data_IF_519821387649
#
_entry.id   IF_519821387649
#
_cell.length_a   1.000
_cell.length_b   1.000
_cell.length_c   1.000
_cell.angle_alpha   90.00
_cell.angle_beta   90.00
_cell.angle_gamma   90.00
#
_symmetry.space_group_name_H-M   'P 1'
#
loop_
_entity.id
_entity.type
_entity.pdbx_description
1 polymer ?
#
# COMPACT_ATOMS: atom_id res chain seq x y z
N UNK A 1 -5.13 -44.01 36.21
CA UNK A 1 -3.34 -43.17 36.60
C UNK A 1 -3.47 -42.44 34.84
N UNK A 2 -3.90 -41.38 35.07
CA UNK A 2 -3.37 -40.55 33.72
C UNK A 2 -2.44 -39.27 34.11
N UNK A 3 -1.83 -39.61 33.32
CA UNK A 3 -0.29 -38.87 33.37
C UNK A 3 -0.72 -37.47 32.95
N UNK A 4 -0.72 -36.51 34.31
CA UNK A 4 -0.48 -35.34 33.67
C UNK A 4 0.55 -34.67 33.20
N UNK A 5 0.32 -34.12 31.72
CA UNK A 5 1.32 -33.82 30.69
C UNK A 5 1.92 -32.34 31.42
N UNK A 6 2.87 -32.10 31.87
CA UNK A 6 3.48 -30.81 32.30
C UNK A 6 3.64 -30.02 31.12
N UNK A 7 2.84 -28.63 31.40
CA UNK A 7 3.22 -27.84 30.45
C UNK A 7 4.64 -26.98 30.10
N UNK A 8 4.74 -27.66 28.75
CA UNK A 8 6.24 -26.79 27.92
C UNK A 8 6.43 -25.27 28.74
N UNK A 9 7.34 -25.32 29.27
CA UNK A 9 7.79 -24.10 29.58
C UNK A 9 8.35 -23.50 28.00
N UNK A 10 7.46 -22.37 27.93
CA UNK A 10 7.51 -21.16 27.23
C UNK A 10 9.35 -20.69 27.25
N UNK A 11 10.52 -21.21 26.74
CA UNK A 11 11.85 -20.98 26.31
C UNK A 11 11.37 -19.31 26.12
N UNK A 12 11.84 -18.23 27.26
CA UNK A 12 12.75 -16.94 26.96
C UNK A 12 13.22 -16.85 25.93
N UNK A 13 12.97 -16.31 24.51
CA UNK A 13 13.34 -16.21 23.38
C UNK A 13 14.80 -15.97 23.18
N UNK A 14 15.52 -16.95 22.81
CA UNK A 14 17.24 -15.72 22.71
C UNK A 14 17.08 -14.30 22.36
N UNK A 15 18.25 -13.51 23.28
CA UNK A 15 18.26 -12.59 23.10
C UNK A 15 18.25 -11.71 21.24
N UNK A 16 17.47 -10.60 20.74
CA UNK A 16 18.01 -10.56 19.68
C UNK A 16 20.34 -10.09 19.51
N UNK A 17 20.15 -10.91 18.75
CA UNK A 17 21.41 -10.92 18.40
C UNK A 17 21.91 -10.04 17.51
N UNK A 18 23.09 -9.07 18.06
CA UNK A 18 23.43 -7.60 17.67
C UNK A 18 23.78 -8.29 15.62
N UNK A 19 24.06 -9.71 15.85
CA UNK A 19 24.65 -10.25 14.12
C UNK A 19 23.47 -10.05 13.68
N UNK A 20 22.08 -10.41 14.00
CA UNK A 20 21.05 -10.22 13.14
C UNK A 20 20.18 -8.89 13.05
N UNK A 21 20.37 -8.00 13.43
CA UNK A 21 20.48 -6.38 13.01
C UNK A 21 21.61 -5.71 11.99
N UNK A 22 22.76 -6.27 12.22
CA UNK A 22 23.96 -6.26 11.61
C UNK A 22 23.58 -7.29 10.25
N UNK A 23 22.91 -7.99 9.75
CA UNK A 23 22.65 -8.52 9.26
C UNK A 23 21.80 -8.31 8.21
N UNK A 24 20.61 -7.54 8.89
CA UNK A 24 19.65 -6.72 8.05
C UNK A 24 19.90 -5.57 7.64
N UNK A 25 21.49 -4.43 8.08
CA UNK A 25 21.55 -3.50 7.74
C UNK A 25 23.10 -3.82 6.78
N UNK A 26 23.12 -5.06 6.68
CA UNK A 26 24.06 -5.40 5.31
C UNK A 26 23.11 -5.65 4.01
N UNK A 27 21.81 -6.21 4.57
CA UNK A 27 20.85 -6.66 3.68
C UNK A 27 20.38 -5.65 2.45
N UNK A 28 19.98 -4.45 3.64
CA UNK A 28 19.56 -3.62 3.18
C UNK A 28 20.65 -2.24 1.93
N UNK A 29 21.99 -2.37 2.63
CA UNK A 29 22.94 -1.77 2.09
C UNK A 29 23.26 -2.66 0.80
N UNK A 30 23.56 -3.59 0.46
CA UNK A 30 24.06 -4.53 -0.44
C UNK A 30 22.66 -4.35 -1.59
N UNK A 31 21.50 -4.56 -0.83
CA UNK A 31 20.45 -4.26 -1.63
C UNK A 31 20.07 -2.91 -2.86
N UNK A 32 20.34 -1.93 -1.73
CA UNK A 32 21.25 -0.49 -2.04
C UNK A 32 22.08 -0.44 -3.68
N UNK A 33 22.73 -1.15 -3.19
CA UNK A 33 23.87 -1.01 -4.31
C UNK A 33 23.63 -1.88 -5.36
N UNK A 34 23.05 -3.20 -4.92
CA UNK A 34 22.80 -4.32 -6.00
C UNK A 34 21.47 -3.65 -7.58
N UNK A 35 20.26 -3.38 -6.46
CA UNK A 35 19.00 -3.18 -7.10
C UNK A 35 19.26 -1.65 -7.59
N UNK A 36 19.69 -0.30 -7.00
CA UNK A 36 19.92 0.97 -7.26
C UNK A 36 21.01 1.21 -8.10
N UNK A 37 22.40 0.87 -8.05
CA UNK A 37 23.33 1.00 -9.19
C UNK A 37 23.82 -0.63 -9.81
N UNK A 38 24.06 -1.04 -9.49
CA UNK A 38 23.93 -2.65 -9.95
C UNK A 38 22.96 -2.79 -11.45
N UNK A 39 21.64 -2.50 -11.14
CA UNK A 39 20.57 -2.49 -12.40
C UNK A 39 20.78 -1.06 -13.32
N UNK A 40 21.81 -0.04 -12.70
CA UNK A 40 21.72 0.96 -13.47
C UNK A 40 22.57 0.81 -14.18
N UNK A 41 23.97 0.09 -14.07
CA UNK A 41 25.01 -0.13 -14.40
C UNK A 41 25.00 -0.73 -15.94
N UNK A 42 24.16 -1.84 -15.63
CA UNK A 42 23.34 -3.05 -16.34
C UNK A 42 22.30 -1.96 -17.78
N UNK A 43 21.73 -1.32 -17.09
CA UNK A 43 20.79 -0.72 -18.01
C UNK A 43 21.48 0.25 -18.95
N UNK A 44 22.25 0.66 -18.31
CA UNK A 44 23.25 2.12 -19.23
C UNK A 44 24.30 1.42 -20.08
N UNK A 45 24.88 0.16 -19.77
CA UNK A 45 26.30 -0.17 -20.40
C UNK A 45 25.44 -1.42 -21.29
N UNK A 46 24.27 -1.96 -20.92
CA UNK A 46 24.12 -3.50 -21.97
C UNK A 46 23.14 -3.25 -22.73
N UNK A 47 22.28 -2.28 -22.16
CA UNK A 47 20.75 -1.38 -22.62
C UNK A 47 20.80 -0.48 -23.49
N UNK A 48 21.94 0.71 -23.18
CA UNK A 48 22.17 1.78 -24.28
C UNK A 48 20.67 2.55 -23.54
N UNK A 49 20.24 2.60 -22.15
CA UNK A 49 18.73 3.35 -21.81
C UNK A 49 19.36 4.27 -20.84
N UNK A 50 18.50 5.45 -20.62
CA UNK A 50 18.60 6.47 -19.75
C UNK A 50 18.59 5.99 -18.46
N UNK A 51 19.08 6.33 -17.26
CA UNK A 51 19.52 5.97 -16.34
C UNK A 51 18.40 6.34 -15.42
N UNK A 52 17.42 7.82 -15.87
CA UNK A 52 16.45 8.47 -14.57
C UNK A 52 15.68 8.29 -14.16
N UNK A 53 14.71 7.36 -14.12
CA UNK A 53 13.33 7.20 -13.38
C UNK A 53 14.04 7.82 -11.47
N UNK A 54 15.30 6.88 -11.10
CA UNK A 54 15.35 6.81 -9.88
C UNK A 54 16.10 8.04 -9.35
N UNK A 55 17.23 8.48 -10.52
CA UNK A 55 17.89 9.93 -10.06
C UNK A 55 16.65 11.12 -9.87
N UNK A 56 15.66 10.81 -10.96
CA UNK A 56 14.51 11.89 -10.97
C UNK A 56 13.61 11.68 -9.64
N UNK A 57 13.34 10.59 -9.27
CA UNK A 57 12.44 10.37 -8.01
C UNK A 57 13.02 11.30 -6.62
N UNK A 58 14.60 10.85 -6.54
CA UNK A 58 15.40 11.86 -5.36
C UNK A 58 15.69 13.07 -5.68
N UNK A 59 15.83 13.46 -6.76
CA UNK A 59 15.98 14.81 -6.84
C UNK A 59 14.99 15.25 -6.99
N UNK A 60 13.93 14.93 -7.13
CA UNK A 60 12.27 15.68 -7.04
C UNK A 60 12.10 15.80 -5.35
N UNK A 61 12.42 14.84 -4.66
CA UNK A 61 11.97 14.72 -3.20
C UNK A 61 13.26 15.82 -2.58
N UNK A 62 14.38 15.67 -2.70
CA UNK A 62 15.37 16.65 -2.23
C UNK A 62 15.19 17.95 -2.86
N UNK A 63 15.05 18.12 -4.00
CA UNK A 63 14.28 19.88 -4.64
C UNK A 63 12.78 20.38 -4.51
N UNK A 64 11.80 19.82 -3.10
CA UNK A 64 10.86 19.66 -3.54
C UNK A 64 10.32 19.91 -4.45
N UNK A 65 10.07 18.95 -5.21
CA UNK A 65 8.79 18.92 -6.41
C UNK A 65 8.22 17.88 -6.68
N UNK A 66 6.97 17.71 -6.72
CA UNK A 66 6.09 16.51 -7.47
C UNK A 66 5.58 16.88 -8.82
N UNK A 67 5.19 16.04 -9.60
CA UNK A 67 4.03 16.13 -10.51
C UNK A 67 2.79 15.77 -9.59
N UNK A 68 1.74 15.98 -10.54
CA UNK A 68 0.09 16.61 -9.73
C UNK A 68 -0.85 15.51 -10.59
N UNK A 69 -0.10 14.17 -10.18
CA UNK A 69 -1.00 12.85 -10.88
C UNK A 69 -2.00 13.07 -9.95
N UNK A 70 -2.26 13.15 -8.90
CA UNK A 70 -3.86 12.75 -7.90
C UNK A 70 -4.56 14.26 -7.84
N UNK A 71 -3.13 15.38 -7.68
CA UNK A 71 -3.34 16.49 -6.89
C UNK A 71 -4.23 17.70 -7.99
N UNK A 72 -3.93 17.27 -9.49
CA UNK A 72 -4.54 17.60 -10.63
C UNK A 72 -5.89 17.58 -11.12
N UNK A 73 -6.10 16.51 -10.88
CA UNK A 73 -7.78 16.09 -11.62
C UNK A 73 -8.23 16.59 -9.73
N UNK A 74 -7.82 16.23 -9.02
CA UNK A 74 -8.81 16.62 -7.83
C UNK A 74 -8.84 18.37 -7.49
N UNK A 75 -7.93 19.17 -7.99
CA UNK A 75 -8.26 20.52 -7.59
C UNK A 75 -8.79 21.31 -8.38
N UNK A 76 -8.47 20.26 -9.93
CA UNK A 76 -9.69 20.95 -10.88
C UNK A 76 -10.99 20.60 -10.74
N UNK A 77 -11.45 19.41 -10.30
CA UNK A 77 -12.54 19.08 -9.81
C UNK A 77 -12.99 19.69 -8.78
N UNK A 78 -12.45 20.47 -8.02
CA UNK A 78 -13.30 21.63 -6.80
C UNK A 78 -13.02 22.61 -7.36
N UNK A 79 -12.31 23.35 -8.83
CA UNK A 79 -12.26 24.43 -9.29
C UNK A 79 -13.00 24.57 -9.96
N UNK A 80 -13.77 22.93 -10.58
CA UNK A 80 -15.25 23.11 -11.59
C UNK A 80 -16.21 23.26 -10.53
N UNK A 81 -16.20 22.72 -9.22
CA UNK A 81 -17.18 22.50 -8.77
C UNK A 81 -17.80 24.08 -8.42
N UNK A 82 -16.64 24.83 -7.81
CA UNK A 82 -16.96 25.86 -7.13
C UNK A 82 -17.43 27.15 -8.27
N UNK A 83 -17.30 27.02 -9.77
CA UNK A 83 -17.15 27.79 -10.53
C UNK A 83 -18.48 27.40 -11.63
N UNK A 84 -19.08 26.20 -11.44
CA UNK A 84 -20.35 25.62 -11.82
C UNK A 84 -21.06 24.37 -11.24
N UNK A 85 -21.30 25.09 -9.96
CA UNK A 85 -22.08 24.26 -9.16
C UNK A 85 -23.29 23.31 -8.63
N UNK A 86 -23.92 23.81 -10.33
CA UNK A 86 -24.93 22.95 -11.18
C UNK A 86 -24.59 21.65 -12.17
N UNK A 87 -23.24 21.50 -12.48
CA UNK A 87 -22.79 20.28 -13.49
C UNK A 87 -21.92 19.55 -12.77
N UNK A 88 -22.61 18.21 -12.60
CA UNK A 88 -22.37 16.88 -12.41
C UNK A 88 -20.57 16.94 -12.66
N UNK A 89 -20.09 16.25 -11.21
CA UNK A 89 -18.37 16.64 -10.68
C UNK A 89 -17.88 15.69 -12.14
N UNK A 90 -18.77 14.22 -11.59
CA UNK A 90 -17.84 13.38 -12.66
C UNK A 90 -18.28 13.40 -13.76
N UNK A 91 -18.77 14.14 -14.69
CA UNK A 91 -19.24 14.77 -15.76
C UNK A 91 -18.36 15.58 -16.59
N UNK A 92 -17.63 16.18 -15.71
CA UNK A 92 -16.84 18.11 -16.27
C UNK A 92 -15.73 17.31 -16.98
N UNK A 93 -15.80 17.19 -18.16
CA UNK A 93 -15.62 16.96 -19.34
C UNK A 93 -13.48 17.64 -19.49
N UNK A 94 -13.35 19.27 -18.66
CA UNK A 94 -12.78 20.01 -18.54
C UNK A 94 -11.46 19.83 -18.00
N UNK A 95 -11.20 18.71 -17.29
CA UNK A 95 -10.05 18.09 -16.89
C UNK A 95 -10.25 16.76 -16.20
N UNK A 96 -8.74 16.48 -16.24
CA UNK A 96 -9.19 14.92 -15.92
C UNK A 96 -9.67 14.49 -15.36
N UNK A 97 -10.57 12.88 -15.85
CA UNK A 97 -11.30 12.68 -14.74
C UNK A 97 -11.21 12.18 -13.32
N UNK A 98 -12.07 12.94 -12.51
CA UNK A 98 -11.37 12.43 -10.93
C UNK A 98 -12.08 10.80 -10.52
N UNK A 99 -11.26 10.37 -10.15
CA UNK A 99 -11.52 8.64 -9.82
C UNK A 99 -11.59 8.52 -8.23
N UNK A 100 -11.55 9.56 -7.91
CA UNK A 100 -11.20 9.55 -6.38
C UNK A 100 -12.87 9.81 -5.64
N UNK A 101 -13.51 9.09 -4.72
CA UNK A 101 -14.54 9.53 -4.01
C UNK A 101 -13.98 10.76 -3.51
N UNK A 102 -15.26 11.54 -3.58
CA UNK A 102 -15.75 12.61 -3.08
C UNK A 102 -15.62 13.57 -1.62
N UNK A 103 -15.04 12.37 -0.59
CA UNK A 103 -14.79 13.03 0.25
C UNK A 103 -13.09 12.89 0.49
N UNK A 104 -12.58 12.36 -0.14
CA UNK A 104 -11.20 12.62 -0.33
C UNK A 104 -10.65 14.27 -1.36
N UNK A 105 -11.84 14.79 -1.55
CA UNK A 105 -11.46 16.45 -2.07
C UNK A 105 -12.22 17.39 -1.48
N UNK A 106 -12.89 16.81 0.07
CA UNK A 106 -12.97 17.92 0.65
C UNK A 106 -12.13 18.93 1.76
N UNK A 107 -10.73 18.28 1.74
CA UNK A 107 -9.63 19.23 2.13
C UNK A 107 -9.66 20.49 1.63
N UNK A 108 -9.25 19.93 0.13
CA UNK A 108 -9.34 21.17 -0.72
C UNK A 108 -10.03 21.34 -1.10
N UNK A 109 -11.31 21.48 -1.49
CA UNK A 109 -12.67 22.36 -0.90
C UNK A 109 -12.68 23.23 -0.04
N UNK A 110 -11.87 22.87 1.23
CA UNK A 110 -12.21 23.69 1.98
C UNK A 110 -10.56 24.97 2.36
N UNK A 111 -9.67 24.36 1.68
CA UNK A 111 -8.50 25.31 1.33
C UNK A 111 -8.89 26.42 0.32
N UNK A 112 -9.87 25.54 -0.51
CA UNK A 112 -10.50 27.01 -1.58
C UNK A 112 -11.57 27.68 -1.24
N UNK A 113 -11.83 27.34 -0.28
CA UNK A 113 -13.07 28.03 -0.05
C UNK A 113 -12.48 29.17 1.31
N UNK A 114 -11.27 28.80 1.71
CA UNK A 114 -10.69 29.59 3.08
C UNK A 114 -9.85 30.49 1.87
N UNK A 115 -9.71 30.74 0.65
CA UNK A 115 -9.24 31.65 0.22
C UNK A 115 -7.72 31.29 -0.43
N UNK A 116 -7.56 30.09 -0.49
CA UNK A 116 -6.00 29.60 -0.98
C UNK A 116 -5.95 29.80 -2.44
N UNK A 117 -5.13 30.42 -2.99
CA UNK A 117 -4.70 30.17 -4.59
C UNK A 117 -4.69 28.76 -4.76
N UNK A 118 -4.64 28.28 -6.16
CA UNK A 118 -4.10 26.78 -6.86
C UNK A 118 -2.58 26.82 -6.47
N UNK A 119 -1.65 27.50 -6.50
CA UNK A 119 -0.09 27.79 -6.33
C UNK A 119 -0.09 27.18 -4.60
N UNK A 120 -0.56 27.79 -3.90
CA UNK A 120 -0.67 27.49 -2.05
C UNK A 120 -1.45 26.46 -2.19
N UNK A 121 -2.16 25.84 -2.78
CA UNK A 121 -2.84 24.76 -2.30
C UNK A 121 -1.84 23.38 -2.58
N UNK A 122 -1.38 23.44 -4.11
CA UNK A 122 -0.12 22.64 -4.46
C UNK A 122 1.27 22.68 -3.95
N UNK A 123 1.38 23.56 -2.93
CA UNK A 123 2.69 23.93 -1.96
C UNK A 123 2.50 23.32 -0.57
N UNK A 124 1.08 23.45 -0.06
CA UNK A 124 0.65 22.69 1.30
C UNK A 124 0.50 21.14 0.87
N UNK A 125 0.35 20.66 -0.36
CA UNK A 125 -0.01 19.31 -0.72
C UNK A 125 1.16 18.62 -0.86
N UNK A 126 2.62 19.38 -1.55
CA UNK A 126 4.01 18.72 -1.70
C UNK A 126 4.22 18.86 0.08
N UNK A 127 4.30 19.76 0.49
CA UNK A 127 4.98 19.52 1.63
C UNK A 127 4.14 18.62 2.93
N UNK A 128 2.61 18.65 2.98
CA UNK A 128 2.12 17.34 3.25
C UNK A 128 2.67 16.00 2.76
N UNK A 129 2.93 15.91 2.15
CA UNK A 129 3.24 14.85 0.89
C UNK A 129 4.61 14.37 1.60
N UNK A 130 5.67 15.29 1.76
CA UNK A 130 7.11 15.15 2.17
C UNK A 130 7.17 14.75 3.87
N UNK A 131 6.42 15.51 4.25
CA UNK A 131 5.99 15.48 5.69
C UNK A 131 5.73 13.65 5.85
N UNK A 132 4.65 13.49 5.25
CA UNK A 132 3.89 12.13 5.03
C UNK A 132 5.23 11.08 4.71
N UNK A 133 6.10 11.25 3.90
CA UNK A 133 6.84 10.43 3.65
C UNK A 133 8.01 9.94 5.17
N UNK A 134 8.55 10.80 5.83
CA UNK A 134 9.45 11.13 6.51
C UNK A 134 8.14 10.52 8.31
N UNK A 135 7.03 10.84 7.88
CA UNK A 135 5.79 9.95 8.64
C UNK A 135 6.11 8.38 9.20
N UNK A 136 5.82 7.90 7.53
CA UNK A 136 5.96 6.66 7.16
C UNK A 136 7.37 5.92 7.49
N UNK A 137 8.48 6.17 7.50
CA UNK A 137 9.43 6.12 7.78
C UNK A 137 9.78 5.47 9.20
N UNK A 138 9.39 7.31 10.42
CA UNK A 138 9.28 6.64 11.42
C UNK A 138 8.33 5.62 12.30
N UNK A 139 7.29 5.70 11.34
CA UNK A 139 6.64 4.70 11.83
C UNK A 139 6.73 3.35 11.63
N UNK A 140 7.62 3.13 10.73
CA UNK A 140 8.27 1.87 10.52
C UNK A 140 8.99 1.29 11.15
N UNK A 141 9.83 1.90 12.10
CA UNK A 141 11.12 2.62 13.16
C UNK A 141 9.76 2.06 14.43
N UNK A 142 9.09 2.93 14.36
CA UNK A 142 8.06 2.50 15.81
C UNK A 142 7.37 1.08 15.58
N UNK A 143 7.42 0.57 14.59
CA UNK A 143 6.35 -1.11 14.56
C UNK A 143 7.95 -2.11 14.61
N UNK A 144 8.96 -1.44 14.28
CA UNK A 144 10.44 -2.21 14.74
C UNK A 144 10.46 -2.33 16.09
N UNK A 145 10.62 -0.98 16.44
CA UNK A 145 10.83 -1.05 18.69
C UNK A 145 9.62 -1.93 18.85
N UNK A 146 8.35 -1.62 18.58
CA UNK A 146 7.14 -1.99 18.93
C UNK A 146 7.38 -3.77 19.43
N UNK A 147 7.30 -4.06 18.42
CA UNK A 147 7.75 -5.87 17.59
C UNK A 147 8.82 -6.22 18.61
N UNK A 148 9.92 -5.60 18.70
CA UNK A 148 11.24 -6.23 19.72
C UNK A 148 10.79 -6.10 20.86
N UNK A 149 10.32 -5.01 21.21
CA UNK A 149 9.90 -4.32 22.64
C UNK A 149 8.86 -5.65 23.39
N UNK A 150 7.76 -6.41 22.39
CA UNK A 150 7.10 -7.07 22.99
C UNK A 150 7.54 -8.53 23.43
N UNK A 151 9.36 -8.71 22.30
CA UNK A 151 9.95 -9.86 23.11
C UNK A 151 10.91 -9.65 24.25
N UNK A 152 10.63 -8.56 24.89
CA UNK A 152 11.83 -8.34 25.81
C UNK A 152 13.37 -7.44 25.85
N UNK A 153 13.36 -7.32 24.40
CA UNK A 153 14.21 -7.03 23.55
C UNK A 153 14.20 -5.02 23.78
N UNK A 154 15.21 -4.41 23.12
CA UNK A 154 15.28 -3.29 22.58
C UNK A 154 16.32 -3.08 20.61
N UNK A 155 15.40 -2.62 20.35
CA UNK A 155 16.14 -1.89 18.90
C UNK A 155 17.10 -1.63 19.12
N UNK A 156 18.47 -1.97 18.34
CA UNK A 156 19.45 -1.27 18.32
C UNK A 156 19.35 -0.74 17.32
N UNK A 157 20.59 0.39 17.32
CA UNK A 157 20.82 1.62 16.35
C UNK A 157 20.85 1.21 14.99
N UNK A 158 21.75 0.06 14.97
CA UNK A 158 21.24 -0.49 13.41
C UNK A 158 20.15 -1.03 13.04
N UNK A 159 19.74 -2.01 13.99
CA UNK A 159 17.96 -1.94 13.29
C UNK A 159 17.45 -0.76 12.84
N UNK A 160 17.24 -0.14 13.72
CA UNK A 160 16.65 1.31 13.39
C UNK A 160 16.96 2.08 12.07
N UNK A 161 18.15 2.24 12.05
CA UNK A 161 19.12 2.65 10.84
C UNK A 161 18.28 2.00 9.71
N UNK A 162 18.68 0.30 9.83
CA UNK A 162 18.06 -0.11 8.44
C UNK A 162 16.78 -0.37 8.23
N UNK A 163 16.44 0.60 9.20
CA UNK A 163 14.73 0.15 8.89
C UNK A 163 14.47 1.54 8.08
N UNK A 164 14.88 2.37 9.10
CA UNK A 164 14.69 3.78 8.19
C UNK A 164 15.27 3.88 6.70
N UNK A 165 16.30 3.79 6.69
CA UNK A 165 16.98 3.64 4.85
C UNK A 165 16.07 2.41 4.58
N UNK A 166 16.17 1.67 4.22
CA UNK A 166 15.18 0.40 4.03
C UNK A 166 13.13 1.62 3.48
N UNK A 167 12.67 2.02 4.18
CA UNK A 167 11.49 3.16 4.42
C UNK A 167 11.88 4.04 3.34
N UNK A 168 13.35 4.66 3.51
CA UNK A 168 13.60 5.47 2.41
C UNK A 168 13.69 4.96 1.12
N UNK A 169 14.54 3.76 0.61
CA UNK A 169 14.58 3.51 -0.26
C UNK A 169 13.59 3.04 -0.66
N UNK A 170 12.34 2.37 0.14
CA UNK A 170 11.33 1.86 0.07
C UNK A 170 10.83 2.40 -1.77
N UNK A 171 10.96 2.43 -3.06
CA UNK A 171 10.57 2.84 -4.35
C UNK A 171 9.61 3.09 -4.07
N UNK A 172 8.19 2.50 -3.41
CA UNK A 172 6.61 2.59 -3.68
C UNK A 172 6.33 3.76 -3.33
N UNK A 173 6.76 4.77 -2.11
CA UNK A 173 6.73 5.49 -1.13
C UNK A 173 7.36 6.83 -1.84
N UNK A 174 8.87 6.84 -2.05
CA UNK A 174 9.08 7.82 -3.03
C UNK A 174 8.74 7.96 -4.10
N UNK A 175 7.84 7.21 -5.16
CA UNK A 175 7.62 7.38 -6.49
C UNK A 175 5.99 7.85 -5.81
N UNK A 176 5.45 7.75 -4.82
CA UNK A 176 3.64 8.03 -4.69
C UNK A 176 4.25 9.51 -4.22
N UNK A 177 5.05 10.18 -3.71
CA UNK A 177 5.85 11.52 -3.42
C UNK A 177 6.47 12.37 -4.65
N UNK A 178 6.54 11.99 -5.29
CA UNK A 178 7.00 11.93 -6.90
C UNK A 178 6.06 12.25 -7.90
N UNK A 179 5.09 11.52 -8.01
CA UNK A 179 4.37 11.29 -8.76
C UNK A 179 3.07 12.39 -8.50
N UNK A 180 2.85 12.95 -6.83
CA UNK A 180 2.04 13.67 -6.29
C UNK A 180 0.94 13.10 -6.23
N UNK A 181 0.73 11.97 -5.75
CA UNK A 181 -0.16 10.58 -5.06
C UNK A 181 -0.45 10.70 -4.14
N UNK A 182 -1.67 10.76 -3.82
CA UNK A 182 -2.58 10.65 -2.60
C UNK A 182 -2.71 9.41 -1.99
N UNK A 183 -2.00 8.04 -2.67
CA UNK A 183 -1.20 7.08 -1.82
C UNK A 183 -0.17 7.54 -0.94
N UNK A 184 0.23 8.72 -0.62
CA UNK A 184 1.37 8.47 0.46
C UNK A 184 0.74 8.74 1.72
N UNK A 185 -0.86 9.92 1.77
CA UNK A 185 -1.08 9.41 2.72
C UNK A 185 -2.04 8.32 3.41
N UNK A 186 -1.81 7.47 2.63
CA UNK A 186 -2.79 6.17 2.48
C UNK A 186 -1.71 5.13 3.38
N UNK A 187 -0.63 5.24 2.90
CA UNK A 187 0.88 4.36 3.43
C UNK A 187 0.93 4.86 4.65
N UNK A 188 0.74 6.14 5.26
CA UNK A 188 0.59 6.96 6.58
C UNK A 188 -0.43 6.17 6.77
N UNK A 189 -1.59 5.97 6.78
CA UNK A 189 -3.11 5.80 7.41
C UNK A 189 -2.87 4.06 7.51
N UNK A 190 -2.16 3.42 6.75
CA UNK A 190 -2.02 2.35 6.84
C UNK A 190 -1.12 1.69 7.77
N UNK A 191 -0.33 2.26 7.60
CA UNK A 191 1.28 2.13 9.09
C UNK A 191 0.76 2.43 10.33
N UNK A 192 -0.26 3.74 10.29
CA UNK A 192 -0.94 3.89 11.75
C UNK A 192 -1.89 2.95 12.03
N UNK A 193 -3.15 2.07 10.87
CA UNK A 193 -3.36 0.92 11.67
C UNK A 193 -3.05 -0.01 12.32
N UNK A 194 -1.99 -0.64 11.15
CA UNK A 194 -1.01 -1.43 12.08
C UNK A 194 -0.28 -0.88 13.23
N UNK A 195 0.16 0.15 13.42
CA UNK A 195 0.46 0.36 14.80
C UNK A 195 -0.19 0.68 15.89
N UNK A 196 -1.97 0.88 15.93
CA UNK A 196 -2.99 0.88 17.24
C UNK A 196 -3.17 -0.47 16.69
N UNK A 197 -3.33 -1.35 15.67
CA UNK A 197 -3.81 -2.75 15.99
C UNK A 197 -2.52 -3.15 17.04
N UNK A 198 -1.35 -3.71 16.93
CA UNK A 198 -0.66 -3.77 17.62
C UNK A 198 -0.87 -3.28 19.17
N UNK A 199 -0.75 -1.85 19.50
CA UNK A 199 -1.00 -1.51 20.71
C UNK A 199 -2.13 -1.80 21.38
N UNK A 200 -3.31 -2.31 20.62
CA UNK A 200 -4.62 -2.77 21.62
C UNK A 200 -5.51 -1.62 20.89
N UNK A 201 -5.31 -0.92 20.22
CA UNK A 201 -6.12 0.05 20.04
C UNK A 201 -7.30 0.48 19.13
N UNK A 202 -8.43 -0.87 19.02
CA UNK A 202 -9.42 -0.80 18.03
C UNK A 202 -9.99 0.16 17.40
N UNK A 203 -10.00 1.53 18.35
CA UNK A 203 -11.14 2.51 18.28
C UNK A 203 -10.49 3.29 17.13
N UNK A 204 -9.01 3.78 17.62
CA UNK A 204 -7.90 4.56 16.25
C UNK A 204 -7.65 3.43 14.96
N UNK A 205 -7.58 2.30 15.13
CA UNK A 205 -7.36 1.45 13.96
C UNK A 205 -8.73 1.25 13.37
N UNK A 206 -10.01 1.29 14.05
CA UNK A 206 -11.47 1.48 13.25
C UNK A 206 -11.00 3.26 12.17
N UNK A 207 -11.18 3.98 12.89
CA UNK A 207 -10.91 5.44 12.58
C UNK A 207 -9.74 5.62 11.43
N UNK A 208 -8.85 4.74 11.24
CA UNK A 208 -7.76 4.80 10.37
C UNK A 208 -8.41 3.98 9.40
N UNK A 209 -8.98 3.05 9.61
CA UNK A 209 -9.77 2.02 8.36
C UNK A 209 -10.33 2.78 7.32
N UNK A 210 -11.37 3.41 8.18
CA UNK A 210 -12.34 4.67 7.49
C UNK A 210 -11.54 5.43 6.53
N UNK A 211 -10.54 6.16 6.96
CA UNK A 211 -9.79 7.10 6.39
C UNK A 211 -9.11 6.84 5.08
N UNK A 212 -8.84 5.58 5.10
CA UNK A 212 -7.75 4.78 4.08
C UNK A 212 -9.67 4.33 3.15
N UNK A 213 -10.77 3.94 3.44
CA UNK A 213 -12.34 3.99 2.91
C UNK A 213 -12.65 5.37 2.16
N UNK A 214 -12.06 6.36 2.93
CA UNK A 214 -12.58 7.82 1.85
C UNK A 214 -12.13 7.96 0.91
N UNK A 215 -10.32 7.74 1.03
CA UNK A 215 -9.70 7.46 -0.09
C UNK A 215 -9.83 6.68 -1.49
N UNK A 216 -9.95 5.47 -0.44
CA UNK A 216 -9.55 4.35 -1.56
C UNK A 216 -11.23 3.55 -1.18
N UNK A 217 -12.08 2.97 -1.56
CA UNK A 217 -12.95 2.24 -1.29
C UNK A 217 -12.78 0.79 -0.72
N UNK A 218 -12.06 -0.17 -1.79
CA UNK A 218 -11.37 -1.15 -1.99
C UNK A 218 -10.84 -1.19 -0.15
N UNK A 219 -10.17 -0.39 0.29
CA UNK A 219 -10.01 -0.25 1.45
C UNK A 219 -11.31 -0.49 2.75
N UNK A 220 -12.17 -0.51 2.07
CA UNK A 220 -14.01 -1.13 2.99
C UNK A 220 -13.60 -2.52 3.11
N UNK A 221 -12.83 -3.37 2.62
CA UNK A 221 -13.09 -4.51 2.78
C UNK A 221 -12.45 -4.79 4.36
N UNK A 222 -11.67 -3.57 5.14
CA UNK A 222 -10.50 -3.62 6.04
C UNK A 222 -12.07 -3.91 7.15
N UNK A 223 -12.80 -3.12 7.55
CA UNK A 223 -14.27 -2.99 8.00
C UNK A 223 -15.08 -3.91 7.71
N UNK A 224 -15.24 -4.82 6.76
CA UNK A 224 -15.77 -6.34 6.47
C UNK A 224 -15.20 -7.08 7.44
N UNK A 225 -13.63 -7.32 7.13
CA UNK A 225 -12.82 -7.97 7.61
C UNK A 225 -12.69 -7.74 9.54
N UNK A 226 -13.02 -6.53 10.35
CA UNK A 226 -13.34 -6.34 11.50
C UNK A 226 -14.43 -7.03 12.02
N UNK A 227 -15.81 -6.95 11.10
CA UNK A 227 -16.79 -7.60 11.37
C UNK A 227 -17.13 -9.18 11.73
N UNK A 228 -15.95 -9.79 10.56
CA UNK A 228 -15.53 -11.32 10.27
C UNK A 228 -14.94 -11.73 11.21
N UNK A 229 -14.35 -10.88 12.24
CA UNK A 229 -13.31 -11.30 13.25
C UNK A 229 -13.68 -10.53 14.74
N UNK A 230 -15.36 -10.26 14.56
CA UNK A 230 -15.88 -9.66 15.83
C UNK A 230 -15.37 -8.94 16.79
N UNK A 231 -14.38 -7.67 15.99
CA UNK A 231 -14.07 -6.80 16.26
C UNK A 231 -14.33 -5.52 16.28
N UNK A 232 -15.57 -5.57 16.98
CA UNK A 232 -17.13 -4.68 17.27
C UNK A 232 -16.28 -3.05 17.53
N UNK A 233 -15.18 -3.09 18.11
CA UNK A 233 -15.19 -1.50 19.08
C UNK A 233 -14.59 -1.05 17.74
N UNK A 234 -13.31 -1.51 16.56
CA UNK A 234 -13.26 -1.25 15.34
C UNK A 234 -14.09 -1.12 14.34
N UNK A 235 -14.94 -1.69 14.16
CA UNK A 235 -16.29 -1.77 13.18
C UNK A 235 -16.42 -0.27 13.66
N UNK A 236 -17.41 0.02 14.93
CA UNK A 236 -18.44 1.11 14.93
C UNK A 236 -17.47 2.43 14.70
N UNK A 237 -16.10 2.72 15.62
CA UNK A 237 -15.69 3.37 15.19
C UNK A 237 -15.03 4.19 13.91
N UNK A 238 -15.20 2.71 12.98
CA UNK A 238 -14.91 3.23 11.37
C UNK A 238 -16.12 3.65 10.62
N UNK A 239 -17.63 3.11 11.58
CA UNK A 239 -18.41 3.05 10.56
C UNK A 239 -19.05 4.52 10.92
N UNK A 240 -18.64 5.21 12.06
CA UNK A 240 -18.72 6.46 12.55
C UNK A 240 -18.45 7.47 11.94
N UNK A 241 -16.89 6.73 12.02
CA UNK A 241 -15.82 8.25 11.13
C UNK A 241 -16.06 8.00 9.57
N UNK A 242 -16.78 6.95 8.65
CA UNK A 242 -17.25 6.90 7.39
C UNK A 242 -18.88 7.61 7.27
N UNK A 243 -19.57 7.68 8.28
CA UNK A 243 -21.07 8.12 8.28
C UNK A 243 -20.28 9.58 8.35
N UNK A 244 -19.36 10.04 9.35
CA UNK A 244 -19.41 11.57 9.49
C UNK A 244 -19.01 12.38 8.17
N UNK A 245 -17.90 11.74 7.29
CA UNK A 245 -17.38 11.61 6.23
C UNK A 245 -18.30 12.07 4.70
N UNK A 246 -19.47 10.94 5.21
CA UNK A 246 -20.13 10.96 4.38
C UNK A 246 -21.48 11.82 4.28
N UNK A 247 -21.32 12.13 5.09
CA UNK A 247 -22.27 13.30 5.66
C UNK A 247 -22.00 14.67 5.35
N UNK A 248 -20.48 14.95 5.97
CA UNK A 248 -19.63 16.02 5.21
C UNK A 248 -19.46 16.31 3.61
N UNK A 249 -19.26 14.75 3.27
CA UNK A 249 -19.45 14.97 1.63
C UNK A 249 -20.80 15.36 0.69
N UNK A 250 -21.89 14.99 1.52
CA UNK A 250 -22.63 15.75 0.78
C UNK A 250 -23.54 16.73 1.24
N UNK A 251 -23.38 17.15 2.51
CA UNK A 251 -23.59 18.52 2.54
C UNK A 251 -22.47 19.35 1.81
N UNK A 252 -21.29 18.96 1.34
CA UNK A 252 -20.41 19.68 0.44
C UNK A 252 -20.74 19.75 -0.90
N UNK A 253 -21.16 18.62 -1.79
CA UNK A 253 -21.25 18.34 -3.00
C UNK A 253 -22.84 17.87 -3.47
N UNK A 254 -23.42 17.67 -2.38
CA UNK A 254 -24.91 16.95 -2.69
C UNK A 254 -24.59 15.52 -3.06
N UNK A 255 -25.99 14.61 -2.59
CA UNK A 255 -26.04 13.48 -2.67
C UNK A 255 -26.13 13.28 -4.24
N UNK A 256 -26.24 13.61 -5.38
CA UNK A 256 -26.34 13.59 -6.56
C UNK A 256 -24.93 13.18 -6.88
N UNK A 257 -24.46 13.94 -6.54
CA UNK A 257 -22.75 13.96 -7.45
C UNK A 257 -22.13 12.47 -6.41
N UNK A 258 -22.32 12.47 -5.01
CA UNK A 258 -22.12 11.29 -4.27
C UNK A 258 -22.78 9.86 -4.62
N UNK A 259 -23.53 10.01 -5.40
CA UNK A 259 -24.32 8.63 -6.00
C UNK A 259 -23.28 8.68 -7.38
N UNK A 260 -23.04 9.34 -8.14
CA UNK A 260 -22.30 9.78 -9.53
C UNK A 260 -21.27 8.17 -9.70
N UNK A 261 -20.67 8.64 -8.12
CA UNK A 261 -18.96 8.46 -7.71
C UNK A 261 -19.55 6.43 -8.00
N UNK A 262 -20.77 5.69 -8.11
CA UNK A 262 -20.45 4.08 -8.19
C UNK A 262 -20.62 3.96 -10.04
N UNK A 263 -21.04 4.98 -10.58
CA UNK A 263 -20.97 4.95 -12.40
C UNK A 263 -18.91 4.99 -12.49
N UNK A 264 -18.45 5.95 -12.02
CA UNK A 264 -16.80 5.75 -12.10
C UNK A 264 -16.64 4.85 -11.32
N UNK A 265 -16.71 3.77 -10.37
CA UNK A 265 -16.56 2.87 -10.16
C UNK A 265 -16.42 1.69 -10.84
N UNK A 266 -17.71 1.40 -11.54
CA UNK A 266 -18.32 0.54 -12.25
C UNK A 266 -17.75 0.50 -14.05
N UNK A 267 -16.78 1.97 -14.48
CA UNK A 267 -16.25 2.03 -15.23
C UNK A 267 -14.78 1.73 -15.31
N UNK A 268 -14.16 2.17 -14.24
CA UNK A 268 -12.86 1.50 -13.59
C UNK A 268 -12.75 0.05 -13.64
N UNK A 269 -13.34 -0.64 -13.24
CA UNK A 269 -13.58 -2.36 -13.25
C UNK A 269 -13.54 -2.82 -14.41
N UNK A 270 -13.98 -1.88 -15.85
CA UNK A 270 -13.42 -2.04 -16.96
C UNK A 270 -12.12 -1.79 -17.85
N UNK A 271 -11.56 -0.81 -17.18
CA UNK A 271 -10.81 0.03 -17.92
C UNK A 271 -9.63 0.00 -17.07
N UNK A 272 -8.65 -0.97 -17.10
CA UNK A 272 -7.20 -1.11 -16.86
C UNK A 272 -6.41 -0.84 -17.92
N UNK A 273 -5.56 -0.61 -17.78
CA UNK A 273 -3.88 -0.45 -18.66
C UNK A 273 -3.17 -1.38 -18.06
N UNK A 274 -2.55 -1.72 -19.57
CA UNK A 274 -1.96 -2.59 -19.57
C UNK A 274 -0.20 -2.49 -19.55
N UNK A 275 0.03 -0.92 -19.17
CA UNK A 275 0.82 -0.52 -18.68
C UNK A 275 2.23 -1.51 -17.55
N UNK A 276 3.45 -1.13 -17.90
CA UNK A 276 3.88 -2.16 -16.83
C UNK A 276 4.02 -2.02 -15.21
N UNK A 277 3.77 -0.34 -15.27
CA UNK A 277 3.39 0.20 -13.76
C UNK A 277 2.08 -0.68 -13.66
N UNK A 278 1.35 -1.19 -13.65
CA UNK A 278 0.17 -1.77 -13.48
C UNK A 278 0.58 -3.30 -13.14
N UNK A 279 1.05 -3.35 -11.54
CA UNK A 279 0.95 -4.47 -10.75
C UNK A 279 0.33 -4.84 -10.19
N UNK A 280 -1.22 -5.96 -11.53
CA UNK A 280 -2.25 -6.17 -11.10
C UNK A 280 -2.10 -7.67 -12.02
N UNK A 281 -2.99 -8.68 -11.40
CA UNK A 281 -3.86 -9.73 -12.76
C UNK A 281 -4.10 -8.80 -13.61
N UNK A 282 -4.80 -8.02 -13.60
CA UNK A 282 -5.82 -7.32 -15.22
C UNK A 282 -4.12 -6.92 -16.36
N UNK A 283 -2.93 -6.55 -14.98
CA UNK A 283 -1.60 -5.82 -16.46
C UNK A 283 -0.88 -7.33 -16.59
N UNK A 284 -1.18 -8.25 -15.71
CA UNK A 284 -0.26 -9.55 -15.73
C UNK A 284 -0.55 -10.17 -17.12
N UNK A 285 -2.12 -10.41 -17.34
CA UNK A 285 -2.58 -10.79 -18.59
C UNK A 285 -2.91 -10.02 -19.48
N UNK A 286 -2.92 -8.78 -19.36
CA UNK A 286 -2.26 -8.42 -20.57
C UNK A 286 -1.34 -7.96 -21.56
N UNK A 287 -0.52 -7.84 -20.55
CA UNK A 287 0.59 -8.11 -20.88
C UNK A 287 1.42 -9.58 -21.76
N UNK A 288 1.25 -10.41 -20.98
CA UNK A 288 1.09 -12.19 -21.35
C UNK A 288 0.50 -12.37 -22.88
N UNK A 289 -0.71 -11.47 -23.30
CA UNK A 289 -1.45 -11.76 -24.72
C UNK A 289 -0.95 -10.52 -25.37
N UNK A 290 -0.02 -9.71 -24.93
CA UNK A 290 0.22 -8.48 -25.92
C UNK A 290 -0.95 -7.66 -26.46
N UNK A 291 -2.20 -7.36 -25.14
CA UNK A 291 -3.14 -6.59 -25.62
C UNK A 291 -3.17 -4.94 -25.18
N UNK A 292 -2.87 -4.46 -26.01
CA UNK A 292 -2.26 -2.78 -25.85
C UNK A 292 -0.93 -2.40 -25.29
N UNK A 293 -0.19 -1.30 -25.45
CA UNK A 293 1.37 -0.66 -25.37
C UNK A 293 1.85 -1.33 -23.48
N UNK A 294 2.61 -1.29 -23.08
CA UNK A 294 2.72 -1.53 -21.61
C UNK A 294 4.29 -0.87 -21.35
N UNK A 295 4.88 -0.20 -22.12
CA UNK A 295 6.24 0.52 -21.99
C UNK A 295 5.72 2.29 -22.34
N UNK A 296 5.26 2.60 -22.79
CA UNK A 296 4.62 4.08 -23.15
C UNK A 296 2.98 4.34 -22.00
N UNK A 297 3.02 5.33 -21.55
CA UNK A 297 2.25 5.61 -20.60
C UNK A 297 1.34 6.87 -21.56
N UNK A 298 0.09 6.32 -21.88
CA UNK A 298 -1.02 7.59 -22.52
C UNK A 298 -1.87 6.97 -21.60
N UNK A 299 -2.67 8.20 -21.00
CA UNK A 299 -3.31 8.72 -20.24
C UNK A 299 -4.59 8.16 -21.45
N UNK A 300 -5.73 7.35 -20.30
CA UNK A 300 -7.43 7.36 -21.60
C UNK A 300 -7.04 6.45 -22.61
N UNK A 301 -5.90 5.47 -23.19
CA UNK A 301 -6.13 4.88 -23.94
C UNK A 301 -6.10 3.27 -23.22
N UNK A 302 -6.86 2.71 -23.17
CA UNK A 302 -7.23 1.43 -23.12
C UNK A 302 -7.02 0.30 -23.99
N UNK A 303 -6.97 -0.61 -23.46
CA UNK A 303 -6.43 -1.80 -24.52
C UNK A 303 -7.92 -2.95 -25.14
N UNK A 304 -8.07 -3.25 -25.90
CA UNK A 304 -9.40 -4.03 -26.65
C UNK A 304 -9.42 -4.72 -25.27
N UNK A 305 -11.17 -4.45 -25.04
CA UNK A 305 -11.86 -5.43 -24.24
C UNK A 305 -11.74 -6.87 -24.19
N UNK A 306 -11.10 -7.45 -23.66
CA UNK A 306 -10.68 -9.14 -24.03
C UNK A 306 -11.58 -9.71 -22.87
N UNK A 307 -12.37 -10.62 -23.05
CA UNK A 307 -13.66 -10.62 -22.17
C UNK A 307 -12.96 -11.92 -20.52
N UNK A 308 -12.42 -12.94 -21.54
CA UNK A 308 -11.52 -13.89 -20.80
C UNK A 308 -10.53 -13.29 -19.54
N UNK A 309 -10.27 -11.95 -19.88
CA UNK A 309 -8.82 -11.63 -19.14
C UNK A 309 -9.41 -10.85 -17.89
N UNK A 310 -10.97 -9.93 -18.28
CA UNK A 310 -11.67 -10.22 -17.71
C UNK A 310 -12.13 -10.41 -16.20
N UNK A 311 -12.58 -11.73 -16.73
CA UNK A 311 -13.31 -12.56 -15.88
C UNK A 311 -12.05 -13.09 -15.22
N UNK A 312 -11.26 -13.37 -16.14
CA UNK A 312 -10.21 -14.22 -14.88
C UNK A 312 -9.70 -12.92 -14.12
N UNK A 313 -9.50 -11.53 -13.94
CA UNK A 313 -9.16 -10.44 -13.31
C UNK A 313 -10.26 -10.86 -12.48
N UNK A 314 -11.16 -10.81 -12.31
CA UNK A 314 -12.32 -11.00 -11.33
C UNK A 314 -12.37 -11.88 -10.40
N UNK A 315 -12.37 -13.05 -11.24
CA UNK A 315 -11.84 -14.47 -10.66
C UNK A 315 -11.33 -14.36 -9.48
N UNK A 316 -9.77 -14.09 -10.04
CA UNK A 316 -8.82 -13.86 -9.14
C UNK A 316 -9.01 -12.59 -8.34
N UNK A 317 -9.61 -11.49 -8.26
CA UNK A 317 -9.71 -10.66 -7.18
C UNK A 317 -10.90 -11.33 -5.93
N UNK A 318 -11.53 -12.41 -6.77
CA UNK A 318 -12.75 -12.80 -5.26
C UNK A 318 -11.81 -13.77 -4.78
N UNK A 319 -11.11 -14.85 -5.42
CA UNK A 319 -10.50 -15.49 -4.84
C UNK A 319 -9.82 -14.82 -3.51
N UNK A 320 -8.77 -14.25 -3.86
CA UNK A 320 -8.04 -13.55 -3.26
C UNK A 320 -8.81 -12.63 -1.69
N UNK A 321 -9.77 -12.04 -2.27
CA UNK A 321 -10.37 -11.66 -1.24
C UNK A 321 -11.24 -12.30 -0.56
N UNK A 322 -11.56 -13.94 -0.78
CA UNK A 322 -12.19 -14.51 0.07
C UNK A 322 -11.27 -15.26 0.95
N UNK A 323 -10.00 -15.70 0.50
CA UNK A 323 -8.59 -16.07 0.85
C UNK A 323 -8.54 -15.56 2.19
N UNK A 324 -8.27 -14.16 1.90
CA UNK A 324 -8.37 -13.34 3.15
C UNK A 324 -9.20 -13.28 3.94
N UNK A 325 -10.33 -13.13 3.50
CA UNK A 325 -12.02 -13.05 4.76
C UNK A 325 -12.19 -14.15 5.47
N UNK A 326 -11.66 -15.44 5.02
CA UNK A 326 -12.16 -16.93 5.31
C UNK A 326 -10.90 -17.51 5.70
N UNK A 327 -9.57 -17.04 5.53
CA UNK A 327 -8.50 -17.46 6.20
C UNK A 327 -7.60 -16.29 7.09
N UNK A 328 -7.79 -16.95 8.53
CA UNK A 328 -7.48 -17.92 9.39
C UNK A 328 -8.56 -17.89 10.18
N UNK A 329 -9.48 -19.28 10.16
CA UNK A 329 -10.96 -19.49 10.93
C UNK A 329 -11.07 -19.60 12.13
N UNK A 330 -10.00 -19.86 12.88
CA UNK A 330 -9.67 -19.73 14.42
C UNK A 330 -8.63 -19.27 15.06
N UNK A 331 -7.71 -19.67 14.96
CA UNK A 331 -6.06 -19.69 15.82
C UNK A 331 -5.60 -18.37 15.51
N UNK A 332 -6.15 -17.65 14.15
CA UNK A 332 -5.22 -16.59 13.94
C UNK A 332 -5.99 -15.42 13.55
N UNK A 333 -7.27 -15.38 14.06
CA UNK A 333 -8.63 -14.36 13.49
C UNK A 333 -8.13 -13.12 14.50
N UNK A 334 -8.06 -12.10 13.43
CA UNK A 334 -7.43 -10.46 14.18
C UNK A 334 -6.10 -10.70 14.10
N UNK A 335 -5.23 -11.71 14.50
CA UNK A 335 -3.72 -11.46 14.25
C UNK A 335 -2.80 -10.16 13.41
N UNK A 336 -1.82 -10.38 13.58
CA UNK A 336 -1.13 -9.06 12.62
C UNK A 336 -0.84 -9.31 11.28
N UNK A 337 -0.45 -11.10 11.48
CA UNK A 337 -0.45 -11.46 9.91
C UNK A 337 -1.54 -11.68 9.04
N UNK A 338 -2.77 -11.90 9.96
CA UNK A 338 -4.31 -11.88 9.27
C UNK A 338 -4.57 -10.12 8.58
N UNK A 339 -4.53 -9.13 9.23
CA UNK A 339 -4.39 -7.75 9.06
C UNK A 339 -3.89 -7.81 8.07
N UNK A 340 -1.97 -8.13 7.95
CA UNK A 340 -1.37 -7.89 6.72
C UNK A 340 -1.93 -8.81 5.30
N UNK A 341 -2.43 -9.85 5.69
CA UNK A 341 -3.12 -10.25 3.94
C UNK A 341 -3.48 -9.75 3.73
N UNK A 342 -4.85 -9.09 4.74
CA UNK A 342 -6.08 -8.27 4.19
C UNK A 342 -5.65 -6.77 3.46
N UNK A 343 -4.76 -6.39 4.30
CA UNK A 343 -3.62 -5.27 3.93
C UNK A 343 -3.30 -5.50 2.49
N UNK A 344 -2.25 -6.16 2.19
CA UNK A 344 -1.34 -6.86 1.11
C UNK A 344 -3.20 -6.99 -0.07
N UNK A 345 -4.37 -7.49 0.21
CA UNK A 345 -5.28 -8.10 -0.70
C UNK A 345 -6.09 -6.89 -0.97
N UNK A 346 -6.35 -5.86 -0.33
CA UNK A 346 -6.41 -4.46 -0.68
C UNK A 346 -6.10 -3.69 -1.78
N UNK A 347 -4.77 -3.88 -2.08
CA UNK A 347 -3.75 -3.39 -3.01
C UNK A 347 -4.18 -4.37 -4.40
N UNK A 348 -3.51 -5.88 -4.38
CA UNK A 348 -3.32 -6.59 -5.24
C UNK A 348 -4.66 -7.21 -5.97
N UNK A 349 -5.86 -7.19 -5.04
CA UNK A 349 -6.92 -7.61 -5.86
C UNK A 349 -7.93 -6.70 -6.62
N UNK A 350 -7.37 -5.42 -7.22
CA UNK A 350 -8.05 -4.51 -8.43
C UNK A 350 -7.41 -4.51 -8.95
N UNK A 351 -8.17 -4.07 -10.55
CA UNK A 351 -7.93 -4.06 -11.92
C UNK A 351 -6.45 -3.32 -11.69
N UNK A 352 -6.29 -2.32 -11.02
CA UNK A 352 -5.48 -1.01 -11.09
C UNK A 352 -4.61 -1.15 -9.90
N UNK A 353 -3.71 -1.72 -9.82
CA UNK A 353 -3.08 -1.46 -8.90
C UNK A 353 -1.42 -1.35 -9.36
N UNK A 354 -1.19 0.56 -9.34
CA UNK A 354 0.30 0.79 -9.72
C UNK A 354 1.50 0.51 -8.52
N UNK A 355 2.15 0.66 -9.25
CA UNK A 355 3.72 0.58 -7.98
C UNK A 355 3.54 1.03 -6.91
N UNK A 356 3.06 2.55 -7.31
CA UNK A 356 2.94 3.69 -6.02
C UNK A 356 1.82 2.80 -4.67
N UNK A 357 0.87 1.98 -5.04
CA UNK A 357 -0.15 1.51 -3.97
C UNK A 357 0.19 0.43 -3.03
N UNK A 358 1.80 -0.04 -3.61
CA UNK A 358 2.42 -1.13 -2.64
C UNK A 358 3.21 -0.22 -1.81
N UNK A 359 3.59 0.81 -1.52
CA UNK A 359 3.94 1.48 -0.57
C UNK A 359 3.01 1.04 0.83
N UNK A 360 1.72 1.03 1.43
CA UNK A 360 1.31 0.13 2.31
C UNK A 360 1.96 -0.98 3.02
N UNK A 361 2.69 -1.76 2.32
CA UNK A 361 3.38 -2.96 2.40
C UNK A 361 5.01 -2.73 3.53
N UNK A 362 5.33 -1.26 3.67
CA UNK A 362 6.43 -0.94 4.33
C UNK A 362 6.10 -1.52 5.56
N UNK A 363 4.95 -0.94 6.15
CA UNK A 363 4.63 -1.27 7.92
C UNK A 363 4.53 -2.93 8.15
N UNK A 364 3.91 -3.84 6.84
CA UNK A 364 4.17 -5.17 6.91
C UNK A 364 5.84 -5.78 7.01
N UNK A 365 6.01 -5.11 6.18
CA UNK A 365 8.02 -5.65 5.69
C UNK A 365 8.39 -5.46 7.58
N UNK A 366 8.56 -3.97 7.58
CA UNK A 366 8.52 -3.39 9.30
C UNK A 366 8.50 -4.31 10.41
N UNK A 367 7.14 -4.96 10.23
CA UNK A 367 6.80 -5.71 11.06
C UNK A 367 7.42 -7.04 10.93
N UNK A 368 7.28 -7.55 9.68
CA UNK A 368 7.52 -9.24 9.97
C UNK A 368 9.14 -9.41 9.76
N UNK A 369 9.87 -8.15 9.23
CA UNK A 369 11.33 -9.11 9.66
C UNK A 369 12.13 -9.10 11.06
N UNK A 370 11.62 -8.16 11.78
CA UNK A 370 11.57 -8.35 13.09
C UNK A 370 10.88 -9.87 13.87
N UNK A 371 9.44 -10.13 13.48
CA UNK A 371 9.13 -11.17 13.44
C UNK A 371 9.88 -12.33 13.21
N UNK A 372 10.47 -12.71 11.66
CA UNK A 372 10.90 -13.86 11.56
C UNK A 372 12.91 -13.42 11.88
N UNK A 373 13.37 -12.90 12.15
CA UNK A 373 14.79 -12.73 11.94
C UNK A 373 15.00 -13.99 13.10
N UNK A 374 14.36 -14.53 13.68
CA UNK A 374 14.37 -15.56 14.75
C UNK A 374 14.34 -17.09 14.11
N UNK A 375 13.44 -17.23 13.29
CA UNK A 375 12.83 -18.33 12.77
C UNK A 375 13.75 -18.79 11.70
N UNK A 376 14.79 -18.71 11.09
CA UNK A 376 16.28 -19.83 10.58
C UNK A 376 16.18 -18.91 9.02
N UNK A 377 17.36 -19.25 8.62
CA UNK A 377 17.57 -18.83 7.48
C UNK A 377 16.72 -18.52 5.69
N UNK A 378 16.01 -19.91 5.93
CA UNK A 378 14.84 -19.89 5.06
C UNK A 378 13.60 -18.71 4.72
N UNK A 379 13.17 -18.51 5.86
CA UNK A 379 12.14 -17.54 5.41
C UNK A 379 12.77 -15.91 5.55
N UNK A 380 13.78 -15.82 6.25
CA UNK A 380 14.44 -14.43 5.75
C UNK A 380 15.00 -14.86 4.49
N UNK A 381 15.43 -15.35 3.70
CA UNK A 381 16.06 -15.32 2.61
C UNK A 381 14.51 -15.22 1.11
N UNK A 382 13.31 -15.69 2.02
CA UNK A 382 11.88 -15.25 0.88
C UNK A 382 11.71 -14.04 1.14
N UNK A 383 11.68 -13.58 2.01
CA UNK A 383 11.20 -12.07 2.66
C UNK A 383 12.19 -10.97 2.23
N UNK A 384 13.31 -11.57 1.72
CA UNK A 384 14.62 -10.71 1.07
C UNK A 384 13.70 -10.53 -0.48
N UNK A 385 13.43 -11.64 -1.09
CA UNK A 385 13.35 -12.17 -2.23
C UNK A 385 11.97 -11.40 -2.22
N UNK A 386 10.42 -11.17 -1.28
CA UNK A 386 9.54 -10.51 -1.61
C UNK A 386 10.22 -8.84 -1.42
N UNK A 387 10.76 -8.55 -0.22
CA UNK A 387 11.77 -7.03 -0.45
C UNK A 387 11.72 -6.40 -1.94
N UNK A 388 12.79 -6.88 -2.36
CA UNK A 388 13.77 -6.66 -3.52
C UNK A 388 12.34 -7.06 -4.86
N UNK A 389 10.95 -7.59 -5.07
CA UNK A 389 10.33 -7.92 -5.86
C UNK A 389 9.57 -6.38 -5.48
N UNK A 390 9.29 -6.21 -4.95
CA UNK A 390 8.20 -4.87 -3.86
C UNK A 390 9.13 -3.70 -3.89
N UNK A 391 10.10 -3.42 -3.24
CA UNK A 391 10.43 -2.30 -3.08
C UNK A 391 11.48 -1.80 -4.20
N UNK A 392 11.73 -2.38 -5.16
CA UNK A 392 12.84 -1.84 -6.18
C UNK A 392 12.37 -1.70 -7.34
N UNK A 393 12.74 -1.04 -8.20
CA UNK A 393 12.73 -0.60 -9.55
C UNK A 393 13.19 -1.81 -10.62
N UNK A 394 12.67 -2.53 -10.78
CA UNK A 394 13.31 -3.74 -11.96
C UNK A 394 13.09 -3.42 -12.95
N UNK A 395 13.70 -1.93 -13.81
CA UNK A 395 13.97 -1.39 -14.67
C UNK A 395 14.68 -2.48 -16.04
N UNK A 396 15.46 -3.13 -15.42
CA UNK A 396 16.41 -4.28 -17.17
C UNK A 396 14.99 -5.17 -16.86
N UNK A 397 13.62 -5.07 -16.54
CA UNK A 397 12.65 -6.44 -16.92
C UNK A 397 11.97 -5.73 -18.10
N UNK A 398 11.66 -4.39 -18.28
CA UNK A 398 11.39 -4.21 -19.35
C UNK A 398 11.79 -4.44 -20.91
N UNK A 399 12.93 -4.66 -20.55
CA UNK A 399 13.60 -5.39 -22.06
C UNK A 399 12.41 -6.26 -22.48
N UNK A 400 12.34 -6.86 -21.26
CA UNK A 400 11.57 -8.54 -21.97
C UNK A 400 9.55 -8.05 -22.48
N UNK A 401 9.78 -6.97 -22.47
CA UNK A 401 8.59 -6.43 -23.09
C UNK A 401 8.46 -7.08 -24.41
N UNK A 402 9.29 -7.43 -25.44
CA UNK A 402 9.15 -7.77 -27.01
C UNK A 402 8.73 -9.37 -26.55
N UNK A 403 8.98 -10.06 -25.71
CA UNK A 403 9.05 -11.75 -25.65
C UNK A 403 7.75 -11.86 -24.89
N UNK A 404 7.01 -13.05 -25.83
CA UNK A 404 5.38 -13.27 -25.31
C UNK A 404 5.66 -13.58 -24.14
N UNK A 405 6.83 -14.54 -23.84
CA UNK A 405 6.81 -15.27 -21.87
C UNK A 405 6.99 -14.21 -20.94
N UNK A 406 8.22 -14.04 -21.47
CA UNK A 406 9.48 -12.94 -20.37
C UNK A 406 8.36 -11.73 -20.28
N UNK A 407 7.21 -11.27 -20.95
CA UNK A 407 7.29 -10.08 -20.52
C UNK A 407 6.09 -10.07 -19.20
N UNK A 408 5.78 -11.20 -18.98
CA UNK A 408 4.88 -11.54 -17.80
C UNK A 408 6.30 -10.84 -16.39
N UNK A 409 7.13 -11.15 -16.33
CA UNK A 409 8.63 -10.85 -14.98
C UNK A 409 7.86 -9.30 -15.00
N UNK A 410 7.43 -8.31 -16.30
CA UNK A 410 7.34 -7.05 -15.50
C UNK A 410 6.02 -6.87 -14.42
N UNK A 411 5.52 -8.29 -13.84
CA UNK A 411 4.76 -7.88 -13.10
C UNK A 411 5.16 -8.25 -11.39
N UNK A 412 6.53 -7.77 -11.78
CA UNK A 412 7.35 -8.45 -10.53
C UNK A 412 7.01 -8.16 -9.26
N UNK A 413 6.17 -6.74 -8.90
CA UNK A 413 5.66 -6.32 -7.65
C UNK A 413 4.12 -7.29 -7.25
N UNK A 414 3.48 -7.89 -8.31
CA UNK A 414 2.25 -8.82 -8.21
C UNK A 414 2.83 -10.04 -7.56
N UNK A 415 4.35 -10.29 -8.33
CA UNK A 415 4.46 -12.06 -7.51
C UNK A 415 4.93 -11.69 -6.61
N UNK A 416 5.95 -10.51 -6.09
CA UNK A 416 6.30 -10.17 -4.65
C UNK A 416 5.40 -10.25 -3.41
N UNK A 417 3.79 -9.39 -4.25
CA UNK A 417 3.27 -9.39 -2.90
C UNK A 417 2.35 -10.84 -2.67
N UNK A 418 2.09 -11.69 -3.79
CA UNK A 418 1.73 -13.60 -3.42
C UNK A 418 3.14 -13.82 -2.46
N UNK A 419 4.29 -13.80 -2.38
CA UNK A 419 5.03 -14.44 -1.95
C UNK A 419 4.74 -13.70 -0.26
N UNK A 420 4.48 -12.44 -0.36
CA UNK A 420 4.34 -11.76 0.88
C UNK A 420 3.03 -12.22 1.55
N UNK A 421 1.83 -12.84 0.85
CA UNK A 421 0.93 -12.99 1.12
C UNK A 421 0.99 -14.68 1.87
N UNK A 422 2.02 -15.43 1.25
CA UNK A 422 2.37 -16.85 1.32
C UNK A 422 3.25 -16.74 2.37
N UNK A 423 4.12 -15.82 2.88
CA UNK A 423 4.76 -15.67 4.41
C UNK A 423 3.99 -15.49 5.84
N UNK A 424 2.90 -14.52 5.18
CA UNK A 424 1.97 -13.92 6.55
C UNK A 424 1.02 -15.54 6.66
N UNK A 425 1.04 -15.87 5.21
CA UNK A 425 -0.09 -17.21 5.89
C UNK A 425 0.68 -18.49 6.74
N UNK A 426 1.97 -18.47 6.57
CA UNK A 426 2.95 -19.17 7.34
C UNK A 426 3.54 -18.45 8.41
N UNK A 427 3.44 -17.56 8.70
CA UNK A 427 4.23 -16.62 10.15
C UNK A 427 3.11 -16.93 11.07
N UNK A 428 3.41 -18.22 12.36
CA UNK A 428 3.13 -18.27 13.43
C UNK A 428 2.50 -16.45 14.20
N UNK A 429 1.65 -17.37 15.03
CA UNK A 429 1.12 -15.87 15.79
C UNK A 429 2.26 -15.68 16.46
N UNK A 430 2.75 -14.04 16.75
CA UNK A 430 3.86 -13.60 17.39
C UNK A 430 2.91 -12.49 18.33
N UNK A 431 1.80 -12.86 18.51
CA UNK A 431 0.97 -12.03 19.77
C UNK A 431 1.57 -11.90 20.68
N UNK A 432 1.76 -10.87 21.10
CA UNK A 432 0.86 -10.61 22.41
C UNK A 432 -0.36 -10.83 22.42
N UNK A 433 -0.92 -11.89 22.82
CA UNK A 433 -2.41 -11.87 23.34
C UNK A 433 -2.71 -10.61 23.90
N UNK A 434 -3.96 -9.63 23.27
CA UNK A 434 -4.62 -8.82 23.88
C UNK A 434 -5.11 -9.49 25.01
N UNK A 435 -4.55 -8.81 26.36
CA UNK A 435 -4.72 -9.86 27.72
C UNK A 435 -6.59 -9.47 27.51
N UNK A 436 -7.11 -10.61 27.15
CA UNK A 436 -8.82 -10.19 27.56
C UNK A 436 -8.55 -9.54 28.71
N UNK A 437 -8.96 -8.28 28.66
CA UNK A 437 -9.66 -7.63 29.55
C UNK A 437 -10.94 -8.22 29.95
N UNK A 438 -10.47 -8.63 31.20
CA UNK A 438 -12.15 -9.73 31.57
C UNK A 438 -12.86 -8.50 31.80
N UNK A 439 -14.27 -9.57 31.52
CA UNK A 439 -15.67 -8.95 31.25
C UNK A 439 -15.49 -8.73 32.81
N UNK A 440 -16.03 -7.27 33.49
CA UNK A 440 -16.49 -7.74 34.87
C UNK A 440 -17.76 -6.72 34.30
#
# INVERSE_FOLDING_TARGET
MAQSATPEEVHPGLPIDARSDRRLLWFVVLNLLAANAGFKLIAHFVFHTGVDEMRIRYWHFFHFWQATDSWGPMLGSVNSYLQHPTLPIYQAKLYDTLIYPLTSILPLLWMKRAGMSDASVYRALMIASWLAVWAVILLAVIIAKEIVRCRGDRLSWRGAVATALGGFFFMPITLAFSLGQAQIFLDVFFTLLLLFWMKGNPRLAGVTMALLTMVKPQFGLLLLWTALRRRWSALFAGFATLAAGAVASVAAFGLRNNLDYLRVLSGLSRKAQPHYANQSMFGLLNRAIFNGENLPYHPYVYPPFVPWVYYTTLATSAALILLALAYPWRERAGSMADLGVMGVVCVIATPMAWEHHYGVMIGIFAWLWFALLRRGAGQALWLAVAWVLIADFLSPLNYFAPFPVLNVLQSYMYFGALLLIWLLLRTPELAPTLKKSGGQ
#
